data_IF_930999458059
#
_entry.id   IF_930999458059
#
_cell.length_a   1.000
_cell.length_b   1.000
_cell.length_c   1.000
_cell.angle_alpha   90.00
_cell.angle_beta   90.00
_cell.angle_gamma   90.00
#
_symmetry.space_group_name_H-M   'P 1'
#
loop_
_entity.id
_entity.type
_entity.pdbx_description
1 polymer ?
#
# COMPACT_ATOMS: atom_id res chain seq x y z
N UNK A 1 18.56 28.21 22.07
CA UNK A 1 18.38 27.97 21.03
C UNK A 1 18.42 25.95 21.78
N UNK A 2 17.68 25.50 21.72
CA UNK A 2 17.64 23.80 21.87
C UNK A 2 17.80 23.04 20.92
N UNK A 3 19.05 22.19 21.11
CA UNK A 3 19.68 21.35 20.52
C UNK A 3 19.21 20.32 20.51
N UNK A 4 18.03 19.83 20.00
CA UNK A 4 17.34 18.62 19.94
C UNK A 4 18.28 17.44 19.69
N UNK A 5 18.46 16.19 21.18
CA UNK A 5 18.90 15.23 20.64
C UNK A 5 18.78 14.19 19.40
N UNK A 6 19.37 13.85 18.76
CA UNK A 6 19.38 13.34 17.34
C UNK A 6 18.89 12.16 17.41
N UNK A 7 18.64 11.22 18.88
CA UNK A 7 17.99 10.54 19.11
C UNK A 7 16.68 10.33 19.06
N UNK A 8 15.98 11.43 19.31
CA UNK A 8 14.51 11.91 19.57
C UNK A 8 14.53 12.29 17.93
N UNK A 9 14.95 12.85 17.07
CA UNK A 9 15.06 12.87 15.50
C UNK A 9 14.67 11.72 15.12
N UNK A 10 15.64 10.78 15.47
CA UNK A 10 15.39 9.46 14.74
C UNK A 10 14.32 8.63 15.23
N UNK A 11 13.85 8.77 16.72
CA UNK A 11 12.52 8.08 17.19
C UNK A 11 11.65 8.73 16.31
N UNK A 12 11.34 10.25 16.48
CA UNK A 12 9.78 10.91 15.63
C UNK A 12 10.01 10.43 14.00
N UNK A 13 11.12 10.17 13.19
CA UNK A 13 11.16 9.67 11.83
C UNK A 13 10.64 8.39 11.95
N UNK A 14 11.07 7.51 12.73
CA UNK A 14 10.49 5.86 12.89
C UNK A 14 9.11 6.03 13.20
N UNK A 15 8.57 6.83 13.84
CA UNK A 15 6.92 6.65 14.44
C UNK A 15 6.47 7.41 13.28
N UNK A 16 7.22 8.55 12.30
CA UNK A 16 6.34 8.90 11.22
C UNK A 16 6.01 8.28 10.01
N UNK A 17 7.57 7.15 10.00
CA UNK A 17 7.44 5.77 9.06
C UNK A 17 6.04 5.10 9.27
N UNK A 18 6.03 4.77 10.35
CA UNK A 18 5.33 3.45 11.15
C UNK A 18 3.78 4.19 10.86
N UNK A 19 3.81 5.25 11.44
CA UNK A 19 2.33 6.24 10.59
C UNK A 19 1.75 6.27 9.17
N UNK A 20 2.86 6.33 8.38
CA UNK A 20 2.74 6.76 7.02
C UNK A 20 2.66 5.18 6.29
N UNK A 21 3.07 4.34 6.81
CA UNK A 21 2.83 2.59 6.32
C UNK A 21 1.34 2.39 6.93
N UNK A 22 1.17 2.55 8.04
CA UNK A 22 -0.29 2.14 8.86
C UNK A 22 -1.20 2.96 7.86
N UNK A 23 -1.19 4.42 7.80
CA UNK A 23 -2.07 5.02 6.68
C UNK A 23 -2.23 4.06 5.14
N UNK A 24 -1.22 4.07 4.57
CA UNK A 24 -0.88 3.01 3.36
C UNK A 24 -1.38 1.93 3.44
N UNK A 25 -1.49 0.93 4.40
CA UNK A 25 -1.76 -0.47 5.02
C UNK A 25 -3.70 -0.15 4.67
N UNK A 26 -4.01 0.70 5.80
CA UNK A 26 -4.91 1.07 5.71
C UNK A 26 -5.93 1.06 4.66
N UNK A 27 -5.14 1.94 3.67
CA UNK A 27 -6.23 2.46 2.74
C UNK A 27 -5.85 1.03 1.75
N UNK A 28 -4.90 0.25 1.19
CA UNK A 28 -4.99 -0.89 0.75
C UNK A 28 -5.75 -1.84 0.87
N UNK A 29 -6.17 -2.34 2.46
CA UNK A 29 -6.75 -3.08 3.14
C UNK A 29 -8.63 -2.74 2.64
N UNK A 30 -8.39 -1.38 2.95
CA UNK A 30 -9.81 -1.26 2.77
C UNK A 30 -10.81 -1.44 0.96
N UNK A 31 -9.75 -1.50 0.04
CA UNK A 31 -10.15 -1.91 -1.14
C UNK A 31 -9.77 -3.27 -1.37
N UNK A 32 -9.31 -3.65 -0.56
CA UNK A 32 -9.26 -5.33 -0.85
C UNK A 32 -10.40 -6.27 0.55
N UNK A 33 -11.32 -5.21 1.33
CA UNK A 33 -12.20 -6.00 2.49
C UNK A 33 -12.74 -6.76 1.93
N UNK A 34 -13.66 -6.43 0.58
CA UNK A 34 -14.94 -7.10 -0.09
C UNK A 34 -14.47 -7.93 -1.31
N UNK A 35 -13.19 -8.10 -1.90
CA UNK A 35 -12.42 -8.97 -2.30
C UNK A 35 -12.58 -10.88 -1.91
N UNK A 36 -13.23 -11.64 -3.09
CA UNK A 36 -12.78 -13.11 -2.65
C UNK A 36 -11.76 -13.81 -3.20
N UNK A 37 -11.69 -14.77 -3.22
CA UNK A 37 -10.44 -15.42 -3.64
C UNK A 37 -10.67 -15.58 -5.10
N UNK A 38 -11.87 -15.73 -5.13
CA UNK A 38 -12.47 -15.82 -6.71
C UNK A 38 -12.20 -14.92 -7.93
N UNK A 39 -12.51 -13.66 -7.10
CA UNK A 39 -12.44 -12.33 -7.76
C UNK A 39 -10.70 -11.63 -7.44
N UNK A 40 -9.71 -12.60 -6.68
CA UNK A 40 -8.05 -12.16 -6.67
C UNK A 40 -7.68 -13.17 -7.87
N UNK A 41 -8.16 -14.23 -8.10
CA UNK A 41 -7.34 -15.42 -9.06
C UNK A 41 -8.22 -15.18 -10.39
N UNK A 42 -9.32 -14.42 -10.65
CA UNK A 42 -9.47 -13.85 -12.08
C UNK A 42 -8.70 -12.01 -12.13
N UNK A 43 -8.49 -11.37 -11.13
CA UNK A 43 -8.17 -10.27 -11.14
C UNK A 43 -6.41 -10.88 -11.60
N UNK A 44 -5.65 -11.56 -11.38
CA UNK A 44 -4.70 -12.07 -11.57
C UNK A 44 -4.34 -12.58 -12.83
N UNK A 45 -5.47 -12.89 -13.10
CA UNK A 45 -5.88 -14.02 -14.56
C UNK A 45 -6.10 -12.54 -15.84
N UNK A 46 -6.90 -11.95 -15.33
CA UNK A 46 -7.02 -10.52 -16.74
C UNK A 46 -6.00 -10.06 -16.42
N UNK A 47 -4.91 -9.65 -15.30
CA UNK A 47 -4.23 -8.75 -15.30
C UNK A 47 -5.16 -7.40 -14.63
N UNK A 48 -5.95 -7.56 -14.38
CA UNK A 48 -6.90 -6.02 -13.63
C UNK A 48 -6.49 -5.17 -12.38
N UNK A 49 -6.59 -3.90 -12.40
CA UNK A 49 -6.11 -3.32 -11.42
C UNK A 49 -6.81 -3.46 -10.28
N UNK A 50 -6.07 -3.93 -9.47
CA UNK A 50 -6.60 -4.57 -7.71
C UNK A 50 -7.63 -3.59 -7.29
N UNK A 51 -6.89 -2.14 -7.34
CA UNK A 51 -6.55 -1.20 -6.77
C UNK A 51 -8.13 -0.43 -7.25
N UNK A 52 -8.74 -0.97 -8.29
CA UNK A 52 -9.14 0.09 -9.28
C UNK A 52 -11.04 0.15 -8.70
N UNK A 53 -10.95 0.10 -8.00
CA UNK A 53 -12.43 0.78 -7.15
C UNK A 53 -12.93 1.35 -6.87
N UNK A 54 -13.69 2.49 -7.63
CA UNK A 54 -14.38 3.59 -7.46
C UNK A 54 -12.91 4.84 -7.61
N UNK A 55 -13.10 5.74 -8.37
CA UNK A 55 -12.13 6.65 -9.33
C UNK A 55 -12.00 7.64 -8.14
N UNK A 56 -13.63 8.37 -7.34
CA UNK A 56 -13.53 8.98 -6.40
C UNK A 56 -12.97 9.26 -5.07
N UNK A 57 -12.94 7.70 -4.54
CA UNK A 57 -12.57 7.22 -3.24
C UNK A 57 -10.91 7.23 -3.47
N UNK A 58 -10.04 6.80 -4.51
CA UNK A 58 -8.94 6.85 -4.67
C UNK A 58 -8.24 8.54 -4.80
N UNK A 59 -8.79 9.41 -5.52
CA UNK A 59 -8.29 10.69 -5.15
C UNK A 59 -9.11 11.23 -3.71
N UNK A 60 -9.92 11.65 -3.23
CA UNK A 60 -10.41 12.11 -1.93
C UNK A 60 -9.00 11.15 -0.78
N UNK A 61 -9.03 10.41 -0.91
CA UNK A 61 -8.36 9.31 -0.08
C UNK A 61 -6.97 9.58 -0.29
N UNK A 62 -6.70 9.49 -1.54
CA UNK A 62 -4.82 9.36 -1.68
C UNK A 62 -4.16 10.78 -2.06
N UNK A 63 -5.55 11.90 -2.39
CA UNK A 63 -5.39 13.11 -1.93
C UNK A 63 -4.70 13.57 -0.83
N UNK A 64 -6.17 13.26 0.28
CA UNK A 64 -6.05 13.33 1.75
C UNK A 64 -4.51 12.84 2.64
N UNK A 65 -4.31 11.45 2.04
CA UNK A 65 -2.92 11.08 2.02
C UNK A 65 -1.66 11.71 1.63
N UNK A 66 -1.72 11.92 0.46
CA UNK A 66 -0.55 13.41 0.45
C UNK A 66 -0.49 14.23 0.54
N UNK A 67 -1.73 15.25 1.09
CA UNK A 67 -1.97 16.50 1.77
C UNK A 67 -1.26 16.43 3.02
N UNK A 68 -1.68 15.45 3.60
CA UNK A 68 -1.13 15.32 5.03
C UNK A 68 0.25 14.61 5.21
N UNK A 69 0.83 13.62 4.43
CA UNK A 69 1.94 12.78 4.78
C UNK A 69 2.67 12.62 3.48
N UNK A 70 2.72 13.53 2.83
CA UNK A 70 3.66 13.26 1.05
C UNK A 70 4.86 13.61 1.51
N UNK A 71 5.51 14.55 2.42
CA UNK A 71 6.82 14.41 2.68
C UNK A 71 7.45 13.04 2.83
N UNK A 72 6.79 12.82 3.91
CA UNK A 72 7.09 10.93 4.34
C UNK A 72 6.53 10.16 3.49
N UNK A 73 5.73 10.14 3.21
CA UNK A 73 5.63 8.83 2.17
C UNK A 73 6.52 9.02 0.80
N UNK A 74 6.69 10.24 0.49
CA UNK A 74 7.96 10.70 -0.79
C UNK A 74 9.30 10.32 -0.10
N UNK A 75 9.74 10.35 1.06
CA UNK A 75 10.78 9.95 1.92
C UNK A 75 10.70 8.34 2.08
N UNK A 76 9.96 7.70 2.23
CA UNK A 76 10.06 6.23 2.20
C UNK A 76 8.91 5.63 1.35
N UNK A 77 8.92 5.72 0.09
CA UNK A 77 8.26 5.28 -1.11
C UNK A 77 8.80 3.88 -1.14
N UNK A 78 10.30 3.51 -0.99
CA UNK A 78 10.81 2.44 -1.41
C UNK A 78 10.79 1.37 -0.69
N UNK A 79 10.10 1.95 1.14
CA UNK A 79 9.71 0.52 1.84
C UNK A 79 8.33 0.21 1.76
N UNK A 80 7.51 1.08 0.84
CA UNK A 80 6.06 0.15 0.15
C UNK A 80 6.92 -0.39 -1.16
N UNK A 81 6.96 -2.01 -0.63
CA UNK A 81 7.22 -2.84 -1.50
C UNK A 81 6.43 -3.88 -1.52
N UNK A 82 6.61 -4.68 -2.73
CA UNK A 82 5.83 -6.24 -2.71
C UNK A 82 5.90 -7.25 -1.66
N UNK A 83 7.03 -7.12 -0.53
CA UNK A 83 6.59 -7.84 0.18
C UNK A 83 6.42 -7.77 1.30
N UNK A 84 6.16 -6.35 1.70
CA UNK A 84 5.67 -5.56 2.83
C UNK A 84 4.33 -5.56 2.70
N UNK A 85 3.44 -5.91 1.25
CA UNK A 85 1.98 -5.66 1.02
C UNK A 85 1.90 -6.97 1.27
N UNK A 86 2.47 -7.62 0.42
CA UNK A 86 1.83 -9.19 0.75
C UNK A 86 2.14 -9.92 2.36
N UNK A 87 3.24 -9.21 3.28
CA UNK A 87 3.36 -9.60 4.39
C UNK A 87 1.82 -8.90 5.13
N UNK A 88 1.07 -7.86 4.91
CA UNK A 88 -0.04 -7.01 5.40
C UNK A 88 -1.49 -8.08 5.01
N UNK A 89 -1.17 -8.25 3.71
CA UNK A 89 -2.50 -9.05 3.27
C UNK A 89 -2.41 -10.70 4.05
N UNK A 90 -1.35 -10.90 3.75
CA UNK A 90 -0.94 -12.43 4.76
C UNK A 90 -1.69 -12.50 6.26
N UNK A 91 -1.95 -11.16 6.65
CA UNK A 91 -2.01 -11.40 8.28
C UNK A 91 -3.74 -10.83 8.42
N UNK A 92 -4.36 -9.97 7.32
CA UNK A 92 -5.77 -9.23 7.17
C UNK A 92 -6.48 -10.04 6.03
N UNK A 93 -6.15 -10.44 5.17
CA UNK A 93 -6.46 -11.31 4.18
C UNK A 93 -5.87 -12.71 4.02
N UNK A 94 -6.09 -13.54 4.61
CA UNK A 94 -4.88 -14.60 4.54
C UNK A 94 -5.50 -16.01 3.18
N UNK A 95 -6.74 -15.82 3.13
CA UNK A 95 -7.86 -16.62 1.91
C UNK A 95 -6.59 -15.93 0.52
N UNK A 96 -6.75 -14.58 0.54
CA UNK A 96 -6.48 -13.78 -0.77
C UNK A 96 -5.03 -13.79 -0.92
N UNK A 97 -4.28 -13.95 0.34
CA UNK A 97 -2.40 -14.32 0.13
C UNK A 97 -2.54 -15.18 -0.47
N UNK A 98 -3.17 -16.70 0.26
CA UNK A 98 -3.05 -17.84 -0.31
C UNK A 98 -3.32 -18.16 -1.64
N UNK A 99 -4.62 -17.36 -2.13
CA UNK A 99 -4.50 -17.74 -3.49
C UNK A 99 -3.55 -16.62 -4.46
N UNK A 100 -3.14 -15.57 -4.57
CA UNK A 100 -1.72 -14.74 -5.06
C UNK A 100 -0.44 -16.28 -4.45
N UNK A 101 -0.43 -16.74 -3.68
CA UNK A 101 1.12 -17.47 -3.93
C UNK A 101 1.17 -18.53 -5.10
N UNK A 102 -0.79 -18.86 -4.83
CA UNK A 102 -0.55 -20.16 -5.13
C UNK A 102 -1.15 -20.01 -6.81
N UNK A 103 -1.50 -18.81 -6.98
CA UNK A 103 -1.56 -19.05 -8.47
C UNK A 103 -0.43 -18.45 -9.47
N UNK A 104 -0.94 -18.93 -10.81
CA UNK A 104 0.50 -18.84 -11.60
C UNK A 104 0.35 -16.91 -11.83
N UNK A 105 1.82 -16.50 -11.76
CA UNK A 105 1.90 -15.13 -12.12
C UNK A 105 1.33 -13.92 -10.49
N UNK A 106 1.14 -14.97 -10.01
CA UNK A 106 0.52 -14.11 -8.75
C UNK A 106 1.00 -12.91 -7.92
N UNK A 107 2.72 -13.31 -7.71
CA UNK A 107 3.90 -12.33 -7.33
C UNK A 107 3.79 -11.43 -8.51
N UNK A 108 4.73 -11.69 -9.76
CA UNK A 108 4.40 -10.69 -11.04
C UNK A 108 3.40 -10.08 -10.70
N UNK A 109 1.66 -10.22 -10.66
CA UNK A 109 0.69 -9.73 -10.53
C UNK A 109 1.19 -8.47 -9.84
N UNK A 110 1.14 -8.89 -8.32
CA UNK A 110 1.16 -7.58 -7.34
C UNK A 110 2.69 -6.65 -7.50
N UNK A 111 3.76 -7.08 -7.63
CA UNK A 111 4.20 -6.34 -8.19
C UNK A 111 4.39 -5.16 -8.89
N UNK A 112 3.44 -5.32 -9.74
CA UNK A 112 2.96 -4.44 -11.08
C UNK A 112 1.76 -3.64 -10.28
N UNK A 113 1.12 -4.37 -9.33
CA UNK A 113 0.08 -3.53 -8.57
C UNK A 113 0.86 -2.61 -7.63
N UNK A 114 1.78 -3.14 -7.38
CA UNK A 114 2.61 -2.54 -5.91
C UNK A 114 2.88 -0.96 -6.79
N UNK A 115 3.76 -1.42 -7.25
CA UNK A 115 4.22 -0.19 -8.55
C UNK A 115 3.13 0.70 -8.46
N UNK A 116 2.15 0.45 -9.58
CA UNK A 116 0.54 1.42 -10.02
C UNK A 116 0.43 1.99 -9.04
N UNK A 117 0.65 1.77 -7.80
CA UNK A 117 -0.52 2.17 -6.32
C UNK A 117 0.41 3.47 -5.67
N UNK A 118 2.13 3.11 -6.18
CA UNK A 118 2.89 3.86 -5.62
C UNK A 118 2.94 5.17 -6.24
N UNK A 119 2.82 4.55 -8.06
CA UNK A 119 2.78 5.51 -8.67
C UNK A 119 1.89 6.51 -8.63
N UNK A 120 0.45 6.30 -8.30
CA UNK A 120 -1.07 6.95 -8.38
C UNK A 120 -0.89 7.69 -6.83
N UNK A 121 -0.53 7.23 -5.77
CA UNK A 121 -0.32 7.76 -4.64
C UNK A 121 0.80 9.16 -4.46
N UNK A 122 1.66 9.21 -5.17
CA UNK A 122 2.64 9.94 -4.50
C UNK A 122 2.74 10.83 -5.83
N UNK A 123 2.86 10.63 -7.45
CA UNK A 123 2.94 11.04 -8.32
C UNK A 123 2.02 12.21 -9.28
N UNK A 124 0.62 11.40 -9.13
CA UNK A 124 -0.58 11.58 -9.64
C UNK A 124 -1.90 12.24 -8.83
N UNK A 125 -1.70 11.88 -7.94
CA UNK A 125 -3.34 12.91 -6.51
C UNK A 125 -2.50 14.26 -5.89
#
# INVERSE_FOLDING_TARGET
MIKIPNVLIKFGEQVAVEAGLGVVRSFLNDKIKDITPGDMYTAIQTNQDLWDVTPDDIRGGGSRLKHRFGNYLEKYQNEINTEIVLEWIEKDHPAIFSTIINTTDGIPYMERQVEKIKYKILKEL
#
